data_IF_868490113823
#
_entry.id   IF_868490113823
#
_cell.length_a   1.000
_cell.length_b   1.000
_cell.length_c   1.000
_cell.angle_alpha   90.00
_cell.angle_beta   90.00
_cell.angle_gamma   90.00
#
_symmetry.space_group_name_H-M   'P 1'
#
loop_
_entity.id
_entity.type
_entity.pdbx_description
1 polymer ?
#
# COMPACT_ATOMS: atom_id res chain seq x y z
N UNK A 1 0.99 39.97 -2.99
CA UNK A 1 0.50 39.69 -2.12
C UNK A 1 1.25 38.66 -1.82
N UNK A 2 2.33 38.10 -0.87
CA UNK A 2 4.06 36.77 -1.13
C UNK A 2 3.03 35.81 -0.73
N UNK A 3 3.36 34.60 -1.21
CA UNK A 3 2.37 33.27 -1.05
C UNK A 3 2.61 32.61 0.65
N UNK A 4 3.46 33.57 1.64
CA UNK A 4 3.67 33.34 3.11
C UNK A 4 2.78 33.73 3.30
N UNK A 5 1.74 34.69 3.27
CA UNK A 5 0.46 35.54 3.77
C UNK A 5 -0.85 34.67 3.50
N UNK A 6 -0.65 33.60 2.62
CA UNK A 6 -2.19 31.88 2.91
C UNK A 6 -1.36 30.97 3.86
N UNK A 7 0.08 30.87 4.33
CA UNK A 7 -0.15 29.75 5.13
C UNK A 7 0.67 30.29 6.36
N UNK A 8 -1.04 29.57 6.87
CA UNK A 8 -0.60 30.21 8.78
C UNK A 8 0.46 29.82 8.90
N UNK A 9 0.98 30.47 9.91
CA UNK A 9 2.10 29.56 10.60
C UNK A 9 1.69 28.55 11.85
N UNK A 10 1.58 27.39 10.89
CA UNK A 10 1.58 25.44 11.82
C UNK A 10 2.54 25.41 12.33
N UNK A 11 2.42 25.23 13.88
CA UNK A 11 3.39 25.37 14.87
C UNK A 11 4.08 23.75 14.54
N UNK A 12 3.51 22.70 13.60
CA UNK A 12 3.86 21.76 13.42
C UNK A 12 5.11 21.75 12.33
N UNK A 13 6.18 20.77 12.31
CA UNK A 13 7.36 20.71 11.47
C UNK A 13 6.63 20.31 10.26
N UNK A 14 7.26 20.83 9.25
CA UNK A 14 6.57 21.07 7.39
C UNK A 14 6.44 18.85 6.99
N UNK A 15 7.87 17.91 7.88
CA UNK A 15 7.81 16.42 7.71
C UNK A 15 6.46 15.94 8.12
N UNK A 16 5.91 16.55 9.33
CA UNK A 16 5.02 15.40 9.90
C UNK A 16 4.32 15.63 9.34
N UNK A 17 3.79 16.85 8.78
CA UNK A 17 2.06 17.39 7.84
C UNK A 17 2.79 16.33 6.59
N UNK A 18 3.70 16.20 6.02
CA UNK A 18 3.79 15.52 4.88
C UNK A 18 4.17 13.75 5.30
N UNK A 19 4.61 13.76 6.04
CA UNK A 19 4.26 11.75 6.78
C UNK A 19 3.20 11.71 6.61
N UNK A 20 2.07 12.50 7.67
CA UNK A 20 1.00 12.36 7.85
C UNK A 20 -0.12 12.30 6.94
N UNK A 21 0.19 13.02 5.40
CA UNK A 21 -0.45 13.13 4.27
C UNK A 21 -0.57 11.84 3.19
N UNK A 22 1.20 11.43 3.67
CA UNK A 22 1.24 9.96 3.18
C UNK A 22 0.99 9.01 3.44
N UNK A 23 0.97 8.75 4.77
CA UNK A 23 0.36 7.94 5.42
C UNK A 23 -1.36 7.64 5.31
N UNK A 24 -2.53 9.13 4.63
CA UNK A 24 -3.48 8.58 4.59
C UNK A 24 -3.82 8.50 3.79
N UNK A 25 -3.07 8.83 2.63
CA UNK A 25 -2.99 7.96 1.14
C UNK A 25 -2.76 7.00 0.76
N UNK A 26 -1.47 6.59 2.18
CA UNK A 26 -1.29 5.06 2.01
C UNK A 26 -2.59 4.18 2.79
N UNK A 27 -3.07 4.23 3.53
CA UNK A 27 -4.09 3.91 4.20
C UNK A 27 -5.63 3.41 3.36
N UNK A 28 -5.48 5.06 2.32
CA UNK A 28 -6.56 5.20 1.14
C UNK A 28 -5.98 4.28 0.33
N UNK A 29 -5.06 4.02 0.09
CA UNK A 29 -4.72 2.75 -1.61
C UNK A 29 -4.96 1.36 -0.49
N UNK A 30 -4.67 0.99 0.56
CA UNK A 30 -4.72 -0.32 0.93
C UNK A 30 -6.57 -0.62 1.02
N UNK A 31 -7.60 0.19 1.63
CA UNK A 31 -9.04 0.19 1.77
C UNK A 31 -9.38 0.26 0.06
N UNK A 32 -8.65 0.43 -0.78
CA UNK A 32 -9.23 0.54 -2.04
C UNK A 32 -8.83 -0.57 -3.19
N UNK A 33 -7.57 -1.22 -2.97
CA UNK A 33 -7.02 -2.39 -2.91
C UNK A 33 -8.10 -4.04 -2.80
N UNK A 34 -8.96 -3.49 -2.15
CA UNK A 34 -9.33 -4.61 -1.50
C UNK A 34 -11.06 -4.65 -2.12
N UNK A 35 -11.41 -3.92 -2.70
CA UNK A 35 -12.32 -3.48 -3.95
C UNK A 35 -11.68 -4.08 -5.50
N UNK A 36 -10.49 -3.77 -5.53
CA UNK A 36 -9.97 -3.94 -7.08
C UNK A 36 -9.95 -5.45 -7.15
N UNK A 37 -10.80 -6.21 -8.40
CA UNK A 37 -10.70 -7.18 -8.52
C UNK A 37 -10.08 -7.57 -9.91
N UNK A 38 -8.71 -6.59 -10.12
CA UNK A 38 -7.72 -6.84 -10.91
C UNK A 38 -6.27 -7.87 -10.18
N UNK A 39 -6.03 -8.19 -10.54
CA UNK A 39 -5.04 -9.16 -9.57
C UNK A 39 -4.00 -8.14 -10.05
N UNK A 40 -3.35 -7.64 -10.88
CA UNK A 40 -1.77 -7.51 -11.29
C UNK A 40 -2.23 -6.11 -10.82
N UNK A 41 -3.11 -5.19 -10.83
CA UNK A 41 -3.84 -4.08 -10.19
C UNK A 41 -3.48 -3.92 -8.85
N UNK A 42 -4.07 -4.35 -7.93
CA UNK A 42 -4.13 -5.23 -6.71
C UNK A 42 -3.12 -4.94 -6.16
N UNK A 43 -2.01 -6.29 -6.54
CA UNK A 43 -0.77 -5.81 -6.07
C UNK A 43 0.14 -4.81 -6.03
N UNK A 44 -0.20 -4.37 -6.82
CA UNK A 44 0.60 -2.85 -7.08
C UNK A 44 0.30 -1.62 -6.14
N UNK A 45 -1.48 -1.87 -6.13
CA UNK A 45 -2.01 -0.97 -5.10
C UNK A 45 -1.67 -1.14 -3.56
N UNK A 46 -1.52 -2.34 -3.69
CA UNK A 46 -1.12 -2.80 -1.81
C UNK A 46 0.30 -2.74 -1.99
N UNK A 47 1.47 -2.95 -2.53
CA UNK A 47 2.87 -3.00 -2.61
C UNK A 47 3.19 -1.22 -2.33
N UNK A 48 2.18 -0.10 -2.98
CA UNK A 48 2.21 1.12 -2.67
C UNK A 48 1.79 1.66 -1.45
N UNK A 49 0.79 0.98 -0.87
CA UNK A 49 -0.04 1.70 -0.02
C UNK A 49 0.28 0.64 1.11
N UNK A 50 1.08 -0.14 1.50
CA UNK A 50 1.89 -0.70 2.33
C UNK A 50 3.60 -0.15 2.66
N UNK A 51 3.66 0.56 1.82
CA UNK A 51 5.08 1.66 1.45
C UNK A 51 4.82 2.46 2.13
N UNK A 52 3.87 3.07 1.64
CA UNK A 52 3.67 4.65 2.46
C UNK A 52 3.49 4.47 4.10
N UNK A 53 2.52 3.74 4.91
CA UNK A 53 2.36 3.08 6.03
C UNK A 53 3.68 2.69 6.52
N UNK A 54 4.70 1.97 5.90
CA UNK A 54 5.87 1.61 6.26
C UNK A 54 6.92 2.71 6.77
N UNK A 55 6.68 3.97 5.71
CA UNK A 55 7.22 5.14 6.24
C UNK A 55 6.61 5.61 7.35
N UNK A 56 5.63 5.57 7.50
CA UNK A 56 4.79 6.32 8.14
C UNK A 56 5.30 5.28 10.19
N UNK A 57 4.92 3.92 9.94
CA UNK A 57 5.70 3.21 10.91
C UNK A 57 6.91 3.45 11.49
N UNK A 58 7.92 3.58 10.43
CA UNK A 58 9.25 3.76 11.17
C UNK A 58 9.33 5.73 11.41
N UNK A 59 8.55 6.22 10.99
CA UNK A 59 8.59 7.93 11.87
C UNK A 59 8.12 7.27 13.01
N UNK A 60 6.82 7.37 13.68
CA UNK A 60 5.94 6.88 14.55
C UNK A 60 6.78 6.06 15.67
N UNK A 61 7.67 5.43 15.18
CA UNK A 61 8.97 3.86 15.92
C UNK A 61 8.07 2.95 16.45
N UNK A 62 7.02 2.64 15.62
CA UNK A 62 5.73 1.47 16.25
C UNK A 62 6.79 0.61 15.15
N UNK A 63 7.72 -0.39 15.66
CA UNK A 63 7.50 -2.01 15.09
C UNK A 63 6.66 -3.03 14.89
N UNK A 64 5.74 -3.30 15.46
CA UNK A 64 4.85 -3.88 15.05
C UNK A 64 4.03 -3.72 14.10
N UNK A 65 3.86 -2.37 13.90
CA UNK A 65 2.85 -1.63 12.45
C UNK A 65 4.22 -1.99 11.34
N UNK A 66 5.57 -1.52 11.88
CA UNK A 66 6.56 -1.79 10.66
C UNK A 66 6.92 -2.90 10.45
N UNK A 67 6.66 -4.02 10.95
CA UNK A 67 6.51 -5.75 10.77
C UNK A 67 5.43 -5.76 9.57
N UNK A 68 4.57 -5.62 10.29
CA UNK A 68 3.28 -5.77 9.36
C UNK A 68 3.51 -5.21 8.04
N UNK A 69 3.54 -3.97 7.95
CA UNK A 69 3.46 -3.19 6.49
C UNK A 69 4.67 -3.53 5.40
N UNK A 70 5.96 -4.16 6.11
CA UNK A 70 6.86 -4.73 5.66
C UNK A 70 6.86 -6.13 4.98
N UNK A 71 6.05 -6.54 5.69
CA UNK A 71 5.27 -8.15 5.60
C UNK A 71 4.16 -7.57 4.47
N UNK A 72 3.81 -6.83 4.30
CA UNK A 72 2.42 -6.72 3.32
C UNK A 72 2.95 -6.60 2.19
N UNK A 73 3.82 -5.17 2.12
CA UNK A 73 5.08 -4.78 0.87
C UNK A 73 5.73 -5.78 0.37
N UNK A 74 6.20 -6.99 1.08
CA UNK A 74 7.07 -8.08 0.65
C UNK A 74 6.16 -8.80 -0.42
N UNK A 75 5.35 -9.60 0.37
CA UNK A 75 4.05 -10.26 -0.05
C UNK A 75 3.44 -9.76 -1.09
N UNK A 76 3.10 -8.62 -1.31
CA UNK A 76 2.80 -8.52 -2.78
C UNK A 76 3.21 -7.66 -3.98
N UNK A 77 5.04 -7.52 -3.68
CA UNK A 77 5.92 -7.30 -4.08
C UNK A 77 6.44 -8.36 -4.93
N UNK A 78 6.25 -9.79 -4.00
CA UNK A 78 6.42 -11.00 -4.66
C UNK A 78 5.83 -11.47 -5.76
N UNK A 79 4.40 -11.34 -5.53
CA UNK A 79 2.99 -11.34 -6.27
C UNK A 79 3.14 -10.61 -7.79
N UNK A 80 3.54 -9.43 -7.57
CA UNK A 80 3.74 -8.11 -8.45
C UNK A 80 4.86 -9.12 -9.30
N UNK A 81 5.72 -8.91 -8.95
CA UNK A 81 6.84 -9.90 -9.68
C UNK A 81 6.49 -10.91 -10.52
N UNK A 82 5.75 -11.91 -9.70
CA UNK A 82 5.33 -13.42 -10.42
C UNK A 82 4.48 -13.50 -11.57
N UNK A 83 3.15 -12.32 -11.67
CA UNK A 83 2.63 -11.80 -12.58
C UNK A 83 3.48 -10.93 -13.66
N UNK A 84 4.11 -10.12 -13.67
CA UNK A 84 5.41 -9.00 -14.24
C UNK A 84 5.97 -10.58 -15.11
N UNK A 85 6.69 -11.15 -14.57
CA UNK A 85 7.54 -12.18 -15.55
C UNK A 85 6.80 -13.47 -16.09
N UNK A 86 5.10 -13.37 -15.62
CA UNK A 86 4.01 -14.22 -16.79
C UNK A 86 4.11 -15.90 -15.98
N UNK A 87 4.62 -15.84 -14.77
CA UNK A 87 4.58 -16.94 -14.23
C UNK A 87 3.03 -17.19 -13.57
N UNK A 88 2.33 -17.64 -14.43
CA UNK A 88 0.68 -17.76 -14.15
C UNK A 88 0.91 -18.86 -13.33
N UNK A 89 0.56 -19.20 -12.32
CA UNK A 89 0.14 -20.27 -11.34
C UNK A 89 -1.27 -20.00 -11.20
N UNK A 90 -2.26 -20.48 -11.91
CA UNK A 90 -3.72 -20.52 -11.96
C UNK A 90 -4.01 -21.48 -10.32
N UNK A 91 -4.03 -20.56 -9.55
CA UNK A 91 -4.00 -20.56 -7.99
C UNK A 91 -5.84 -21.21 -8.03
N UNK A 92 -6.05 -22.10 -8.94
CA UNK A 92 -7.31 -22.17 -9.48
C UNK A 92 -8.06 -23.26 -9.97
N UNK A 93 -7.17 -24.59 -9.65
CA UNK A 93 -8.01 -25.60 -9.89
C UNK A 93 -9.47 -25.98 -9.11
N UNK A 94 -10.31 -25.48 -9.44
CA UNK A 94 -11.53 -25.57 -9.36
C UNK A 94 -11.88 -27.30 -10.15
N UNK A 95 -11.93 -28.20 -9.09
CA UNK A 95 -12.15 -29.39 -9.27
C UNK A 95 -13.62 -29.34 -9.39
N UNK A 96 -14.13 -28.97 -10.86
CA UNK A 96 -15.49 -29.60 -10.93
C UNK A 96 -15.69 -30.64 -11.08
N UNK A 97 -16.72 -31.47 -10.78
CA UNK A 97 -16.66 -32.82 -11.39
C UNK A 97 -17.78 -32.79 -12.19
N UNK A 98 -17.63 -33.83 -13.09
CA UNK A 98 -17.93 -34.14 -14.49
C UNK A 98 -19.84 -34.31 -14.12
N UNK A 99 -20.08 -33.64 -15.09
CA UNK A 99 -21.50 -33.48 -15.17
C UNK A 99 -22.11 -34.89 -16.07
N UNK A 100 -22.82 -35.52 -15.00
CA UNK A 100 -23.22 -37.07 -15.57
C UNK A 100 -24.04 -37.02 -16.15
#
# INVERSE_FOLDING_TARGET
>A
MPLASFLPTLPWPLIDIVVNVVAGLGAFLIAYGVFLDAEKRQDAVFFVGAACLLVYALWIGNIIFSIAMSGLAAASFVEFIEIMIGYHKDHGVKNEPPKI
#
